data_IF_586194715797
#
_entry.id   IF_586194715797
#
_cell.length_a   1.000
_cell.length_b   1.000
_cell.length_c   1.000
_cell.angle_alpha   90.00
_cell.angle_beta   90.00
_cell.angle_gamma   90.00
#
_symmetry.space_group_name_H-M   'P 1'
#
loop_
_entity.id
_entity.type
_entity.pdbx_description
1 polymer ?
#
# COMPACT_ATOMS: atom_id res chain seq x y z
N UNK A 1 13.26 -9.52 -8.80
CA UNK A 1 12.63 -8.43 -7.98
C UNK A 1 12.93 -6.97 -7.95
N UNK A 2 11.93 -6.36 -8.26
CA UNK A 2 12.25 -4.27 -7.98
C UNK A 2 12.37 -3.83 -6.59
N UNK A 3 13.02 -3.67 -6.20
CA UNK A 3 12.69 -3.34 -4.52
C UNK A 3 13.12 -1.92 -4.41
N UNK A 4 11.92 -1.71 -3.55
CA UNK A 4 11.55 -0.07 -3.61
C UNK A 4 11.98 0.27 -1.89
N UNK A 5 13.30 1.22 -1.79
CA UNK A 5 13.57 1.89 -0.56
C UNK A 5 13.00 3.13 0.00
N UNK A 6 12.32 2.80 0.91
CA UNK A 6 11.28 3.92 1.93
C UNK A 6 11.65 4.93 2.12
N UNK A 7 11.78 6.16 1.82
CA UNK A 7 12.07 7.67 2.31
C UNK A 7 12.24 7.33 4.01
N UNK A 8 10.15 7.28 4.32
CA UNK A 8 10.06 7.45 5.50
C UNK A 8 9.30 6.06 5.41
N UNK A 9 9.43 5.37 7.12
CA UNK A 9 8.27 4.29 7.48
C UNK A 9 6.91 4.56 7.47
N UNK A 10 6.47 5.56 6.91
CA UNK A 10 5.37 6.16 6.97
C UNK A 10 3.98 5.75 5.49
N UNK A 11 3.39 5.34 5.60
CA UNK A 11 2.29 4.51 4.45
C UNK A 11 1.54 6.13 3.83
N UNK A 12 1.72 7.44 4.77
CA UNK A 12 0.61 8.28 4.23
C UNK A 12 2.25 9.69 3.45
N UNK A 13 3.51 9.33 4.15
CA UNK A 13 4.06 10.13 3.57
C UNK A 13 5.35 9.00 3.10
N UNK A 14 5.92 9.00 2.05
CA UNK A 14 7.59 8.46 1.79
C UNK A 14 7.47 8.39 0.26
N UNK A 15 8.68 8.59 0.16
CA UNK A 15 8.81 7.98 -1.14
C UNK A 15 9.67 6.64 -1.37
N UNK A 16 9.36 5.89 -2.44
CA UNK A 16 9.84 4.80 -2.65
C UNK A 16 10.98 5.20 -3.78
N UNK A 17 11.95 4.71 -3.52
CA UNK A 17 13.36 5.04 -4.33
C UNK A 17 13.82 3.47 -4.88
N UNK A 18 14.43 3.68 -5.87
CA UNK A 18 14.92 2.48 -6.36
C UNK A 18 16.11 1.87 -6.37
N UNK A 19 17.22 0.94 -6.63
CA UNK A 19 18.64 0.27 -5.95
C UNK A 19 19.08 1.79 -6.02
N UNK A 20 19.28 2.26 -6.99
CA UNK A 20 19.87 3.55 -7.47
C UNK A 20 19.27 5.03 -6.77
N UNK A 21 18.51 5.10 -6.23
CA UNK A 21 18.32 6.16 -5.09
C UNK A 21 17.54 6.97 -5.79
N UNK A 22 16.99 6.76 -7.54
CA UNK A 22 15.94 7.31 -7.82
C UNK A 22 14.46 7.43 -7.28
N UNK A 23 13.59 8.35 -7.38
CA UNK A 23 12.50 8.44 -6.95
C UNK A 23 11.90 7.74 -7.69
N UNK A 24 11.01 6.91 -7.63
CA UNK A 24 9.89 6.07 -8.88
C UNK A 24 8.52 6.34 -8.30
N UNK A 25 8.53 6.41 -6.96
CA UNK A 25 6.71 6.99 -6.38
C UNK A 25 7.05 7.59 -5.27
N UNK A 26 5.91 8.62 -5.26
CA UNK A 26 5.87 9.37 -4.56
C UNK A 26 4.44 10.00 -3.53
N UNK A 27 4.68 9.47 -2.38
CA UNK A 27 3.31 8.74 -1.90
C UNK A 27 3.44 10.19 -0.74
N UNK A 28 2.52 11.67 -0.69
CA UNK A 28 2.31 12.35 -0.33
C UNK A 28 1.05 12.51 0.45
N UNK A 29 0.62 12.68 1.84
CA UNK A 29 -0.52 13.63 2.15
C UNK A 29 -0.38 14.80 2.85
N UNK A 30 -1.15 16.00 2.84
CA UNK A 30 -0.94 17.50 3.42
C UNK A 30 -1.00 17.14 4.89
N UNK A 31 -0.64 17.97 5.57
CA UNK A 31 -0.60 17.95 6.99
C UNK A 31 -1.45 18.95 7.38
N UNK A 32 -2.63 18.26 7.24
CA UNK A 32 -3.62 18.40 8.11
C UNK A 32 -4.48 17.86 8.97
N UNK A 33 -5.26 18.91 10.20
CA UNK A 33 -5.55 17.50 11.41
C UNK A 33 -7.07 17.56 10.56
N UNK A 34 -7.46 16.15 10.79
CA UNK A 34 -8.58 15.59 9.86
C UNK A 34 -8.31 14.48 8.96
N UNK A 35 -9.46 14.94 8.03
CA UNK A 35 -9.56 14.26 6.92
C UNK A 35 -8.42 14.51 5.76
N UNK A 36 -7.60 13.10 5.61
CA UNK A 36 -6.23 13.09 5.18
C UNK A 36 -6.23 12.27 3.72
N UNK A 37 -5.99 13.32 2.44
CA UNK A 37 -5.74 12.62 1.41
C UNK A 37 -4.71 12.64 1.11
N UNK A 38 -4.14 11.22 0.57
CA UNK A 38 -3.16 10.47 0.36
C UNK A 38 -2.97 10.66 -1.34
N UNK A 39 -1.91 11.57 -1.74
CA UNK A 39 -1.54 11.47 -3.23
C UNK A 39 -0.94 10.37 -3.72
N UNK A 40 -0.68 9.58 -4.34
CA UNK A 40 0.21 8.54 -5.23
C UNK A 40 0.56 9.22 -6.19
N UNK A 41 2.02 9.70 -7.09
CA UNK A 41 2.42 9.66 -8.25
C UNK A 41 3.88 8.78 -8.24
N UNK A 42 3.57 8.78 -9.45
CA UNK A 42 4.44 7.67 -10.92
C UNK A 42 5.77 9.12 -11.15
N UNK A 43 6.44 9.37 -10.99
CA UNK A 43 7.00 11.00 -11.77
C UNK A 43 6.20 12.08 -11.33
N UNK A 44 5.88 12.01 -12.92
CA UNK A 44 4.84 13.71 -13.01
C UNK A 44 3.44 12.45 -12.95
N UNK A 45 3.25 11.83 -13.02
CA UNK A 45 1.77 11.19 -13.41
C UNK A 45 0.96 10.59 -11.92
N UNK A 46 -0.19 11.08 -11.88
CA UNK A 46 -0.68 11.02 -10.59
C UNK A 46 -1.45 9.36 -10.78
N UNK A 47 -1.48 8.20 -10.19
CA UNK A 47 -1.52 6.92 -10.26
C UNK A 47 -2.99 7.02 -9.43
N UNK A 48 -3.26 7.84 -8.48
CA UNK A 48 -3.73 7.34 -7.69
C UNK A 48 -4.35 8.53 -6.07
N UNK A 49 -5.50 8.82 -6.03
CA UNK A 49 -5.66 9.35 -4.56
C UNK A 49 -6.68 8.50 -3.43
N UNK A 50 -6.20 8.49 -2.63
CA UNK A 50 -6.84 7.87 -1.42
C UNK A 50 -7.38 9.07 0.08
N UNK A 51 -8.38 9.16 -0.23
CA UNK A 51 -9.43 9.87 0.80
C UNK A 51 -10.08 9.35 1.91
N UNK A 52 -8.72 9.18 2.84
CA UNK A 52 -9.18 8.66 4.21
C UNK A 52 -9.86 10.00 5.05
N UNK A 53 -11.40 9.37 5.21
CA UNK A 53 -12.27 9.88 5.90
C UNK A 53 -12.10 9.31 7.24
N UNK A 54 -12.73 10.40 8.42
CA UNK A 54 -13.08 9.86 10.06
C UNK A 54 -14.54 9.01 10.18
N UNK A 55 -15.52 9.93 9.14
CA UNK A 55 -17.13 9.82 10.01
C UNK A 55 -17.27 9.09 9.06
N UNK A 56 -17.05 9.02 7.42
CA UNK A 56 -17.51 8.14 6.41
C UNK A 56 -16.16 6.83 5.65
N UNK A 57 -16.64 5.98 5.22
CA UNK A 57 -15.97 4.93 4.06
C UNK A 57 -15.13 5.97 3.18
N UNK A 58 -13.78 5.60 3.84
CA UNK A 58 -12.48 6.39 3.09
C UNK A 58 -12.76 5.43 1.71
N UNK A 59 -12.82 5.99 0.62
CA UNK A 59 -12.70 6.15 -0.88
C UNK A 59 -11.36 6.14 -1.74
N UNK A 60 -11.35 5.54 -2.90
CA UNK A 60 -9.93 5.56 -3.57
C UNK A 60 -10.46 6.13 -4.78
N UNK A 61 -9.30 7.25 -5.40
CA UNK A 61 -9.54 7.61 -6.62
C UNK A 61 -8.71 7.18 -7.52
N UNK A 62 -8.78 6.02 -8.51
CA UNK A 62 -7.90 5.56 -9.33
C UNK A 62 -8.77 5.67 -10.80
N UNK A 63 -7.58 5.95 -11.80
CA UNK A 63 -8.00 6.07 -13.13
C UNK A 63 -9.16 6.54 -13.85
N UNK A 64 -8.98 7.91 -12.61
CA UNK A 64 -10.45 8.79 -13.04
C UNK A 64 -11.74 8.44 -12.49
N UNK A 65 -11.35 7.18 -11.74
CA UNK A 65 -13.09 6.65 -10.83
C UNK A 65 -12.97 6.19 -9.06
N UNK A 66 -13.72 7.21 -8.77
CA UNK A 66 -13.73 7.17 -7.40
C UNK A 66 -14.69 6.48 -6.85
N UNK A 67 -14.03 5.41 -5.60
CA UNK A 67 -15.29 4.10 -5.16
C UNK A 67 -14.83 3.81 -3.79
N UNK A 68 -15.44 3.08 -3.05
CA UNK A 68 -14.85 3.06 -1.64
C UNK A 68 -14.11 1.59 -1.49
N UNK A 69 -13.33 1.88 -0.30
CA UNK A 69 -11.76 1.08 -0.72
C UNK A 69 -12.96 -0.29 -0.04
N UNK A 70 -13.55 -0.20 0.80
CA UNK A 70 -14.08 -1.94 1.06
C UNK A 70 -14.73 -2.32 -0.52
N UNK A 71 -15.35 -1.83 -1.57
CA UNK A 71 -15.53 -2.36 -2.63
C UNK A 71 -14.52 -2.99 -3.82
N UNK A 72 -13.49 -2.33 -3.61
CA UNK A 72 -12.06 -2.30 -4.65
C UNK A 72 -11.14 -3.02 -4.19
N UNK A 73 -11.29 -3.09 -2.72
CA UNK A 73 -10.55 -3.81 -2.05
C UNK A 73 -11.23 -4.95 -0.31
N UNK A 74 -11.95 -5.65 -1.03
CA UNK A 74 -12.76 -6.14 0.22
C UNK A 74 -11.87 -6.88 0.79
N UNK A 75 -12.81 -7.29 1.74
CA UNK A 75 -12.05 -9.06 3.00
C UNK A 75 -13.19 -10.18 2.02
N UNK A 76 -11.65 -10.91 2.24
CA UNK A 76 -12.84 -12.00 1.50
C UNK A 76 -13.88 -13.15 2.83
N UNK A 77 -12.87 -12.71 3.93
CA UNK A 77 -14.16 -13.06 4.94
C UNK A 77 -14.25 -12.29 6.02
N UNK A 78 -15.22 -12.32 6.71
CA UNK A 78 -15.90 -11.02 7.85
C UNK A 78 -14.47 -10.48 8.76
N UNK A 79 -14.11 -11.68 8.87
CA UNK A 79 -12.85 -11.69 10.37
C UNK A 79 -11.49 -12.03 10.11
N UNK A 80 -11.38 -11.84 8.54
CA UNK A 80 -9.89 -11.92 7.86
C UNK A 80 -9.48 -10.52 7.88
N UNK A 81 -8.02 -10.22 7.77
CA UNK A 81 -7.37 -8.25 7.76
C UNK A 81 -7.03 -8.95 6.45
N UNK A 82 -7.02 -9.74 5.35
CA UNK A 82 -6.20 -9.95 4.18
C UNK A 82 -7.59 -9.06 3.17
N UNK A 83 -7.19 -8.73 2.08
CA UNK A 83 -7.95 -8.19 1.03
C UNK A 83 -8.22 -8.37 -0.13
N UNK A 84 -8.34 -8.62 -0.98
CA UNK A 84 -7.99 -9.01 -2.63
C UNK A 84 -8.49 -7.50 -3.21
N UNK A 85 -7.95 -7.49 -4.10
CA UNK A 85 -7.74 -6.34 -5.36
C UNK A 85 -7.88 -7.37 -6.69
N UNK A 86 -8.90 -6.91 -7.72
CA UNK A 86 -9.45 -7.11 -8.67
C UNK A 86 -8.58 -5.78 -9.95
N UNK A 87 -7.72 -6.59 -10.33
CA UNK A 87 -7.52 -5.23 -12.02
C UNK A 87 -8.20 -5.11 -12.18
N UNK A 88 -8.48 -4.17 -13.56
CA UNK A 88 -9.70 -4.01 -14.59
C UNK A 88 -9.60 -5.29 -16.04
N UNK A 89 -8.63 -6.25 -15.60
CA UNK A 89 -8.00 -7.21 -16.81
C UNK A 89 -8.85 -8.85 -16.29
N UNK A 90 -9.24 -8.16 -14.81
CA UNK A 90 -9.52 -9.69 -14.12
C UNK A 90 -8.22 -10.18 -13.00
N UNK A 91 -7.06 -9.76 -13.46
CA UNK A 91 -6.10 -10.30 -12.33
C UNK A 91 -6.26 -10.23 -11.22
N UNK A 92 -6.28 -10.67 -10.09
CA UNK A 92 -6.41 -10.93 -9.00
C UNK A 92 -5.03 -11.03 -8.20
N UNK A 93 -4.80 -10.21 -6.86
CA UNK A 93 -3.41 -10.46 -5.78
C UNK A 93 -4.87 -10.26 -4.35
N UNK A 94 -4.37 -10.72 -3.59
CA UNK A 94 -4.56 -10.90 -1.93
C UNK A 94 -3.47 -10.64 -0.68
N UNK A 95 -3.36 -9.25 -0.35
CA UNK A 95 -2.37 -8.82 0.57
C UNK A 95 -2.61 -9.85 1.91
N UNK A 96 -1.83 -9.99 2.37
CA UNK A 96 -1.71 -11.14 3.94
C UNK A 96 -0.83 -10.84 5.11
N UNK A 97 -0.84 -11.21 5.56
CA UNK A 97 -0.39 -10.63 7.19
C UNK A 97 -0.18 -9.29 8.18
N UNK A 98 0.15 -9.00 9.23
CA UNK A 98 -0.01 -7.41 9.93
C UNK A 98 1.32 -7.16 10.29
N UNK A 99 2.55 -8.35 10.37
CA UNK A 99 3.56 -7.92 10.56
C UNK A 99 4.82 -8.05 9.79
N UNK A 100 4.64 -8.61 8.85
CA UNK A 100 5.30 -8.95 7.38
C UNK A 100 4.32 -9.32 6.56
N UNK A 101 3.98 -8.05 5.49
CA UNK A 101 2.77 -8.13 4.81
C UNK A 101 3.69 -8.24 3.41
N UNK A 102 2.43 -9.43 2.97
CA UNK A 102 3.17 -9.98 1.13
C UNK A 102 1.58 -10.01 0.88
N UNK A 103 1.99 -9.95 -0.82
CA UNK A 103 0.55 -10.01 -2.13
C UNK A 103 1.17 -10.85 -2.35
N UNK A 104 -0.22 -12.03 -2.73
CA UNK A 104 -0.04 -13.60 -3.69
C UNK A 104 -1.12 -13.03 -4.48
N UNK A 105 -0.42 -13.87 -6.03
CA UNK A 105 -1.73 -13.84 -7.08
C UNK A 105 -2.43 -14.89 -6.69
N UNK A 106 -3.74 -14.77 -7.16
CA UNK A 106 -5.05 -15.30 -5.98
C UNK A 106 -5.32 -16.72 -6.99
N UNK A 107 -4.53 -16.78 -8.31
CA UNK A 107 -4.92 -18.29 -9.11
C UNK A 107 -4.07 -18.89 -9.00
N UNK A 108 -1.94 -18.64 -8.76
CA UNK A 108 -1.73 -19.24 -8.47
C UNK A 108 -0.87 -19.60 -6.66
N UNK A 109 -0.94 -18.72 -5.72
CA UNK A 109 -0.53 -18.77 -4.63
C UNK A 109 1.03 -17.89 -4.50
N UNK A 110 1.53 -17.31 -5.79
CA UNK A 110 2.88 -17.34 -5.98
C UNK A 110 2.82 -16.00 -5.34
N UNK A 111 3.60 -15.66 -4.73
CA UNK A 111 4.26 -14.12 -3.68
C UNK A 111 4.88 -13.51 -4.96
N UNK A 112 4.01 -11.98 -5.15
CA UNK A 112 4.56 -10.87 -6.28
C UNK A 112 4.64 -9.60 -5.40
N UNK A 113 4.57 -9.45 -4.14
CA UNK A 113 5.68 -8.66 -3.82
C UNK A 113 5.39 -8.24 -2.05
N UNK A 114 6.56 -7.98 -1.40
CA UNK A 114 6.40 -8.66 -0.03
C UNK A 114 7.25 -6.97 0.84
N UNK A 115 6.71 -6.51 2.01
CA UNK A 115 7.00 -5.14 2.79
C UNK A 115 7.57 -5.46 3.69
N UNK A 116 9.07 -5.29 4.01
CA UNK A 116 9.88 -5.62 5.12
C UNK A 116 9.87 -4.08 5.63
N UNK A 117 8.67 -4.17 6.82
CA UNK A 117 8.58 -3.13 7.74
C UNK A 117 10.07 -2.76 8.98
N UNK A 118 11.10 -1.88 8.60
CA UNK A 118 11.84 -1.44 9.93
C UNK A 118 11.35 -1.32 11.13
N UNK A 119 11.22 -2.56 11.85
CA UNK A 119 10.46 -1.92 13.47
C UNK A 119 11.53 -0.85 14.32
N UNK A 120 12.75 -1.15 14.24
CA UNK A 120 13.74 -0.91 14.62
C UNK A 120 14.82 0.57 14.08
N UNK A 121 13.73 1.34 13.13
CA UNK A 121 14.57 2.52 12.52
C UNK A 121 14.47 3.60 13.45
N UNK A 122 14.18 3.78 14.69
CA UNK A 122 14.85 4.37 15.87
C UNK A 122 16.31 4.17 16.25
N UNK A 123 16.61 2.53 15.97
CA UNK A 123 17.63 2.26 16.62
C UNK A 123 19.00 1.84 15.69
N UNK A 124 18.38 1.70 14.29
CA UNK A 124 19.07 1.09 13.14
C UNK A 124 18.75 2.18 11.96
N UNK A 125 20.01 2.45 11.22
CA UNK A 125 19.77 3.17 10.12
C UNK A 125 18.92 2.50 8.43
N UNK A 126 18.60 1.10 8.95
CA UNK A 126 17.76 0.34 8.00
C UNK A 126 16.85 1.18 7.66
N UNK A 127 16.52 1.11 6.49
CA UNK A 127 15.41 1.83 6.11
C UNK A 127 14.20 0.37 5.62
N UNK A 128 13.14 0.66 5.71
CA UNK A 128 12.01 -0.03 5.14
C UNK A 128 11.84 -0.67 4.02
N UNK A 129 11.59 -1.60 3.19
CA UNK A 129 11.36 -1.92 2.03
C UNK A 129 10.18 -2.38 1.20
N UNK A 130 9.97 -2.13 -0.24
CA UNK A 130 8.57 -2.82 -0.58
C UNK A 130 9.48 -3.63 -1.47
N UNK A 131 9.31 -4.81 -1.63
CA UNK A 131 10.02 -5.70 -3.30
C UNK A 131 8.39 -6.17 -3.96
N UNK A 132 8.57 -6.19 -4.97
CA UNK A 132 7.84 -6.33 -6.04
C UNK A 132 8.20 -7.70 -6.94
N UNK A 133 7.68 -8.52 -7.81
CA UNK A 133 8.16 -9.28 -8.44
C UNK A 133 8.64 -8.26 -9.68
N UNK A 134 10.09 -8.28 -10.62
CA UNK A 134 10.81 -7.91 -11.61
C UNK A 134 10.04 -8.06 -12.72
N UNK A 135 8.98 -9.25 -12.87
CA UNK A 135 7.99 -9.48 -14.27
C UNK A 135 6.42 -8.54 -14.17
N UNK A 136 7.01 -7.56 -12.99
CA UNK A 136 5.18 -7.25 -12.81
C UNK A 136 5.30 -6.03 -13.55
N UNK A 137 4.02 -6.28 -14.30
CA UNK A 137 3.52 -4.92 -15.07
C UNK A 137 3.78 -3.53 -14.86
N UNK A 138 4.11 -2.40 -15.41
CA UNK A 138 3.48 -1.35 -14.95
C UNK A 138 2.49 -0.81 -14.28
N UNK A 139 1.51 -1.50 -15.00
CA UNK A 139 0.10 -1.28 -14.04
C UNK A 139 -0.32 -1.95 -12.69
N UNK A 140 0.21 -2.92 -12.62
CA UNK A 140 1.16 -4.30 -11.90
C UNK A 140 1.46 -3.51 -10.29
N UNK A 141 2.27 -2.73 -10.82
CA UNK A 141 3.45 -2.39 -9.97
C UNK A 141 2.51 -1.10 -9.57
N UNK A 142 2.14 -0.41 -9.93
CA UNK A 142 0.96 0.85 -9.70
C UNK A 142 -0.32 0.28 -8.56
N UNK A 143 -0.84 -0.77 -9.02
CA UNK A 143 -1.94 -1.66 -8.09
C UNK A 143 -1.41 -2.02 -6.84
N UNK A 144 -0.04 -2.55 -6.82
CA UNK A 144 0.53 -2.86 -5.50
C UNK A 144 1.02 -1.79 -4.63
N UNK A 145 1.64 -0.88 -4.94
CA UNK A 145 2.40 0.67 -4.15
C UNK A 145 0.40 1.04 -3.95
N UNK A 146 -0.46 1.16 -4.76
CA UNK A 146 -1.36 2.10 -4.52
C UNK A 146 -2.56 0.96 -2.96
N UNK A 147 -2.31 -0.40 -3.44
CA UNK A 147 -2.76 -1.31 -2.38
C UNK A 147 -2.07 -1.24 -0.73
N UNK A 148 -1.03 -1.62 -1.34
CA UNK A 148 0.22 -1.49 -0.28
C UNK A 148 0.06 -0.39 0.72
N UNK A 149 -0.17 0.99 -0.16
CA UNK A 149 -0.41 2.22 0.88
C UNK A 149 -1.44 2.19 2.27
N UNK A 150 -2.66 1.31 0.89
CA UNK A 150 -3.86 1.18 1.84
C UNK A 150 -3.86 0.20 2.76
N UNK A 151 -2.94 -1.18 2.68
CA UNK A 151 -2.44 -2.24 3.41
C UNK A 151 -2.63 -1.57 4.96
N UNK A 152 -1.24 -1.24 4.65
CA UNK A 152 0.27 -1.31 5.61
C UNK A 152 -0.73 -0.10 6.59
N UNK A 153 -1.25 1.21 6.24
CA UNK A 153 -1.97 2.00 7.26
C UNK A 153 -3.10 1.14 7.77
N UNK A 154 -4.19 -0.18 7.22
CA UNK A 154 -4.90 -0.38 8.31
C UNK A 154 -4.56 -1.81 9.06
N UNK A 155 -3.33 -2.06 8.43
CA UNK A 155 -2.31 -3.39 9.62
C UNK A 155 -1.86 -2.57 10.77
N UNK A 156 -1.59 -0.69 10.31
CA UNK A 156 -1.01 -0.46 11.75
C UNK A 156 -1.85 0.08 12.84
N UNK A 157 -2.90 0.23 11.46
CA UNK A 157 -4.26 0.90 12.60
C UNK A 157 -4.60 -0.31 13.49
N UNK A 158 -4.68 -1.41 13.14
CA UNK A 158 -4.94 -3.02 13.86
C UNK A 158 -4.18 -3.31 14.54
N UNK A 159 -2.81 -3.07 14.35
CA UNK A 159 -1.78 -3.19 15.43
C UNK A 159 -1.40 -2.38 16.71
N UNK A 160 -2.19 -0.71 16.61
CA UNK A 160 -2.43 -0.10 17.59
C UNK A 160 -3.79 -0.27 18.37
N UNK A 161 -4.85 -0.65 18.15
CA UNK A 161 -6.39 -0.99 18.71
C UNK A 161 -5.55 -2.52 19.63
N UNK A 162 -4.49 -3.12 19.07
CA UNK A 162 -4.56 -4.48 19.96
C UNK A 162 -3.77 -4.06 21.24
N UNK A 163 -2.58 -3.07 21.59
CA UNK A 163 -2.14 -2.79 22.29
C UNK A 163 -3.13 -1.67 23.58
N UNK A 164 -4.14 -1.35 22.60
CA UNK A 164 -4.68 -0.23 23.45
C UNK A 164 -6.06 -1.31 24.93
N UNK A 165 -5.83 -1.99 25.54
CA UNK A 165 -6.65 -1.86 26.39
C UNK A 165 -5.92 -2.07 28.00
#
# INVERSE_FOLDING_TARGET
>A
MNIYTLSETSPKRCDLMDVEGNIVYKISSPVTLGNSDVTIMRGEELIAVIHWKWIERSTLTMNGKTTKINEVFPRPKKLSTSRVYTMPDGYQFQWKGTDQIYAVNVATDLNIATYYQNKMHLVNDKKSTLEIDAEASTELSDALVVTWAIYEKKARDHRRSRWGH
#
